data_IF_419967280672
#
_entry.id   IF_419967280672
#
_cell.length_a   1.000
_cell.length_b   1.000
_cell.length_c   1.000
_cell.angle_alpha   90.00
_cell.angle_beta   90.00
_cell.angle_gamma   90.00
#
_symmetry.space_group_name_H-M   'P 1'
#
loop_
_entity.id
_entity.type
_entity.pdbx_description
1 polymer ?
#
# COMPACT_ATOMS: atom_id res chain seq x y z
N UNK A 1 14.13 28.72 -4.86
CA UNK A 1 14.38 27.58 -4.11
C UNK A 1 13.49 26.17 -4.65
N UNK A 2 14.40 25.63 -4.87
CA UNK A 2 13.66 24.07 -5.32
C UNK A 2 13.08 23.82 -4.08
N UNK A 3 11.46 23.27 -5.12
CA UNK A 3 10.28 22.97 -4.28
C UNK A 3 10.61 21.64 -3.27
N UNK A 4 9.64 21.27 -2.55
CA UNK A 4 9.63 19.79 -1.97
C UNK A 4 9.59 18.81 -2.38
N UNK A 5 10.68 17.84 -2.61
CA UNK A 5 10.73 17.21 -3.54
C UNK A 5 9.02 16.04 -3.00
N UNK A 6 8.82 15.87 -2.00
CA UNK A 6 7.43 14.95 -1.16
C UNK A 6 6.39 16.04 -1.07
N UNK A 7 5.69 16.08 -1.31
CA UNK A 7 4.48 17.02 -1.45
C UNK A 7 3.02 16.57 -0.77
N UNK A 8 2.76 16.81 0.34
CA UNK A 8 1.83 16.06 1.27
C UNK A 8 0.98 15.97 0.43
N UNK A 9 -0.46 15.24 0.18
CA UNK A 9 -1.52 15.40 -0.37
C UNK A 9 -2.65 15.00 1.01
N UNK A 10 -3.13 13.83 1.04
CA UNK A 10 -3.30 14.03 2.46
C UNK A 10 -3.44 13.13 3.92
N UNK A 11 -3.88 13.06 4.84
CA UNK A 11 -3.53 12.36 6.06
C UNK A 11 -4.69 11.75 6.29
N UNK A 12 -4.75 10.37 6.76
CA UNK A 12 -5.74 9.52 7.38
C UNK A 12 -5.12 9.26 8.64
N UNK A 13 -6.08 9.50 10.36
CA UNK A 13 -5.40 8.94 11.33
C UNK A 13 -7.13 8.46 11.80
N UNK A 14 -6.84 7.13 12.02
CA UNK A 14 -7.57 6.17 12.64
C UNK A 14 -8.19 6.40 14.08
N UNK A 15 -9.41 7.15 14.47
CA UNK A 15 -10.08 7.06 15.31
C UNK A 15 -10.99 5.82 15.25
N UNK A 16 -11.03 5.65 16.87
CA UNK A 16 -11.63 4.06 16.81
C UNK A 16 -11.75 2.84 16.85
N UNK A 17 -12.56 2.23 16.74
CA UNK A 17 -12.10 0.45 16.61
C UNK A 17 -12.93 0.29 15.18
N UNK A 18 -13.30 0.76 14.49
CA UNK A 18 -14.22 -0.08 13.31
C UNK A 18 -13.83 0.01 11.84
N UNK A 19 -12.49 1.36 11.86
CA UNK A 19 -12.23 1.20 10.24
C UNK A 19 -11.70 0.24 9.25
N UNK A 20 -12.01 -0.73 8.49
CA UNK A 20 -11.41 -1.69 7.93
C UNK A 20 -10.72 -1.47 6.51
N UNK A 21 -10.96 -0.02 6.54
CA UNK A 21 -10.68 0.67 5.09
C UNK A 21 -10.41 2.01 4.68
N UNK A 22 -9.15 2.49 4.37
CA UNK A 22 -9.02 3.64 3.67
C UNK A 22 -9.00 3.78 2.40
N UNK A 23 -9.30 4.88 2.16
CA UNK A 23 -9.70 5.26 0.72
C UNK A 23 -9.13 6.41 0.87
N UNK A 24 -8.02 6.99 -0.40
CA UNK A 24 -7.44 8.87 -1.37
C UNK A 24 -8.14 8.48 -2.12
N UNK A 25 -9.07 9.50 -2.40
CA UNK A 25 -9.67 9.25 -3.59
C UNK A 25 -9.76 11.13 -4.15
N UNK A 26 -9.96 11.38 -5.11
CA UNK A 26 -9.81 12.06 -5.98
C UNK A 26 -7.85 12.83 -6.20
N UNK A 27 -7.49 11.96 -6.42
CA UNK A 27 -6.17 12.33 -6.59
C UNK A 27 -5.45 12.88 -7.92
N UNK A 28 -5.20 13.83 -8.11
CA UNK A 28 -4.88 14.44 -9.46
C UNK A 28 -3.61 13.83 -10.14
N UNK A 29 -3.69 14.94 -11.53
CA UNK A 29 -2.09 13.63 -12.20
C UNK A 29 -1.23 15.16 -11.78
N UNK A 30 -1.03 15.70 -10.91
CA UNK A 30 -0.13 16.71 -10.99
C UNK A 30 1.54 16.28 -10.54
N UNK A 31 1.90 14.87 -9.91
CA UNK A 31 3.07 14.28 -9.95
C UNK A 31 3.60 13.40 -10.45
N UNK A 32 4.85 12.92 -10.62
CA UNK A 32 5.18 11.83 -11.34
C UNK A 32 5.39 11.16 -10.76
N UNK A 33 5.32 10.30 -9.54
CA UNK A 33 5.03 9.40 -8.41
C UNK A 33 4.06 9.76 -7.73
N UNK A 34 3.61 8.24 -6.67
CA UNK A 34 2.58 8.93 -5.62
C UNK A 34 3.74 7.43 -3.86
N UNK A 35 3.67 8.25 -2.90
CA UNK A 35 4.25 7.77 -1.87
C UNK A 35 3.34 7.63 -0.99
N UNK A 36 2.97 6.07 -0.63
CA UNK A 36 2.15 6.15 0.51
C UNK A 36 2.80 5.29 2.01
N UNK A 37 3.09 6.42 3.03
CA UNK A 37 3.72 5.65 4.11
C UNK A 37 2.41 5.17 4.96
N UNK A 38 2.37 4.12 5.28
CA UNK A 38 1.05 4.06 6.69
C UNK A 38 2.24 3.47 7.93
N UNK A 39 1.82 3.98 8.94
CA UNK A 39 2.21 3.35 10.33
C UNK A 39 1.29 2.87 10.95
N UNK A 40 0.97 1.64 11.45
CA UNK A 40 -0.29 1.33 12.26
C UNK A 40 0.06 -0.33 12.77
N UNK A 41 -1.44 -0.41 13.80
CA UNK A 41 -1.85 -1.74 14.23
C UNK A 41 -2.50 -2.39 13.76
N UNK A 42 -3.21 -3.71 14.70
CA UNK A 42 -4.93 -4.07 13.71
C UNK A 42 -4.87 -4.45 15.47
N UNK A 43 -6.62 -4.77 15.30
CA UNK A 43 -7.06 -4.77 16.62
C UNK A 43 -7.23 -6.44 17.48
N UNK A 44 -6.70 -6.90 16.36
CA UNK A 44 -6.63 -8.58 16.19
C UNK A 44 -5.61 -8.97 15.16
N UNK A 45 -5.00 -10.04 15.24
CA UNK A 45 -4.30 -10.99 13.82
C UNK A 45 -5.28 -10.49 12.51
N UNK A 46 -4.45 -10.38 12.12
CA UNK A 46 -5.02 -10.59 10.18
C UNK A 46 -4.51 -11.47 8.69
N UNK A 47 -5.12 -11.94 8.22
CA UNK A 47 -4.90 -12.79 7.29
C UNK A 47 -4.38 -11.67 6.07
N UNK A 48 -4.53 -10.51 6.05
CA UNK A 48 -4.39 -9.89 4.16
C UNK A 48 -4.81 -8.59 4.46
N UNK A 49 -3.70 -7.54 3.99
CA UNK A 49 -4.00 -6.01 3.98
C UNK A 49 -4.16 -6.35 2.62
N UNK A 50 -5.13 -5.54 1.12
CA UNK A 50 -5.22 -5.67 0.07
C UNK A 50 -5.10 -4.20 0.04
N UNK A 51 -4.36 -3.79 -1.37
CA UNK A 51 -4.44 -2.66 -2.26
C UNK A 51 -5.11 -2.55 -3.29
N UNK A 52 -5.79 -2.03 -3.46
CA UNK A 52 -6.58 -1.74 -4.87
C UNK A 52 -6.64 -0.25 -5.30
N UNK A 53 -6.42 -0.06 -6.73
CA UNK A 53 -6.59 0.97 -7.26
C UNK A 53 -8.06 1.59 -8.34
N UNK A 54 -7.97 2.80 -7.88
CA UNK A 54 -9.45 3.17 -8.79
C UNK A 54 -10.74 1.69 -8.71
N UNK A 55 -10.63 1.18 -7.31
CA UNK A 55 -11.89 0.39 -6.85
C UNK A 55 -11.69 -0.49 -8.39
N UNK A 56 -10.90 -1.13 -8.97
CA UNK A 56 -11.10 -2.18 -9.91
C UNK A 56 -10.62 -3.48 -8.92
N UNK A 57 -11.69 -4.10 -8.97
CA UNK A 57 -12.00 -5.47 -8.58
C UNK A 57 -11.44 -6.96 -9.64
N UNK A 58 -11.04 -6.66 -11.30
CA UNK A 58 -10.97 -7.51 -11.82
C UNK A 58 -9.34 -8.38 -11.30
N UNK A 59 -8.90 -9.47 -12.41
CA UNK A 59 -8.09 -9.96 -12.25
C UNK A 59 -7.36 -9.31 -12.56
N UNK A 60 -7.06 -7.92 -12.61
CA UNK A 60 -5.84 -7.35 -13.05
C UNK A 60 -4.41 -7.22 -12.54
N UNK A 61 -4.06 -8.03 -10.90
CA UNK A 61 -3.26 -7.67 -9.93
C UNK A 61 -2.19 -8.99 -10.46
N UNK A 62 -0.99 -8.85 -10.21
CA UNK A 62 -0.28 -9.71 -10.04
C UNK A 62 0.97 -8.93 -8.89
N UNK A 63 1.48 -9.96 -8.10
CA UNK A 63 2.39 -9.32 -7.30
C UNK A 63 3.83 -10.54 -6.70
N UNK A 64 4.79 -10.06 -6.15
CA UNK A 64 5.66 -10.98 -6.19
C UNK A 64 6.47 -10.67 -4.56
N UNK A 65 6.67 -11.35 -3.20
CA UNK A 65 6.67 -10.89 -2.18
C UNK A 65 8.40 -11.80 -1.77
N UNK A 66 9.17 -10.74 -0.98
CA UNK A 66 10.40 -11.19 -1.01
C UNK A 66 10.38 -10.75 0.38
N UNK A 67 10.53 -11.85 1.54
CA UNK A 67 10.08 -12.15 2.92
C UNK A 67 11.28 -13.05 3.46
N UNK A 68 11.90 -12.23 4.92
CA UNK A 68 12.78 -12.40 5.48
C UNK A 68 12.15 -12.69 7.60
N UNK A 69 12.54 -13.55 7.53
CA UNK A 69 12.09 -13.83 9.08
C UNK A 69 12.65 -14.89 9.96
N UNK A 70 12.77 -14.48 11.34
CA UNK A 70 13.64 -15.47 12.42
C UNK A 70 14.56 -16.14 11.86
N UNK A 71 14.83 -17.20 11.55
CA UNK A 71 15.98 -18.53 10.75
C UNK A 71 16.06 -18.36 9.37
N UNK A 72 14.35 -18.19 8.54
CA UNK A 72 14.26 -18.37 7.58
C UNK A 72 13.75 -17.03 6.38
N UNK A 73 13.29 -17.87 4.89
CA UNK A 73 12.57 -16.44 4.22
C UNK A 73 12.47 -17.23 3.19
N UNK A 74 11.24 -16.33 2.48
CA UNK A 74 10.25 -16.81 1.15
C UNK A 74 10.62 -15.67 0.13
N UNK A 75 9.62 -16.56 -0.96
CA UNK A 75 9.80 -15.57 -1.86
C UNK A 75 8.55 -16.09 -2.34
N UNK A 76 7.31 -15.71 -2.85
CA UNK A 76 5.91 -16.25 -3.60
C UNK A 76 5.43 -15.19 -4.23
N UNK A 77 4.95 -15.57 -5.29
CA UNK A 77 4.26 -14.64 -6.55
C UNK A 77 2.64 -15.44 -6.99
N UNK A 78 1.68 -14.20 -7.07
CA UNK A 78 0.22 -14.31 -7.30
C UNK A 78 0.18 -13.38 -8.64
N UNK A 79 -0.64 -14.46 -9.45
CA UNK A 79 -0.94 -13.70 -10.86
C UNK A 79 -2.56 -13.86 -10.94
N UNK A 80 -3.24 -12.73 -11.58
CA UNK A 80 -4.61 -12.68 -11.92
C UNK A 80 -5.01 -12.56 -10.61
N UNK A 81 -5.22 -11.88 -9.98
CA UNK A 81 -5.44 -11.40 -8.77
C UNK A 81 -6.63 -10.32 -8.73
N UNK A 82 -7.48 -10.33 -7.70
CA UNK A 82 -8.37 -8.86 -7.47
C UNK A 82 -7.74 -7.85 -6.74
N UNK A 83 -6.91 -7.80 -6.40
CA UNK A 83 -5.83 -7.04 -5.65
C UNK A 83 -4.36 -7.17 -5.07
N UNK A 84 -3.54 -5.93 -4.63
CA UNK A 84 -2.60 -6.98 -4.05
C UNK A 84 -2.19 -7.19 -2.73
N UNK A 85 -1.67 -8.16 -2.36
CA UNK A 85 -1.90 -8.40 -1.05
C UNK A 85 -0.19 -7.68 -0.66
N UNK A 86 -0.56 -6.87 0.43
CA UNK A 86 0.73 -5.57 0.97
C UNK A 86 1.23 -6.41 2.30
N UNK A 87 0.73 -7.82 2.69
CA UNK A 87 0.81 -8.82 4.10
C UNK A 87 2.30 -9.14 3.87
N UNK A 88 3.19 -8.91 5.16
CA UNK A 88 4.09 -10.63 5.09
C UNK A 88 3.83 -10.57 6.57
N UNK A 89 3.66 -11.82 6.56
CA UNK A 89 3.41 -12.55 8.42
C UNK A 89 2.01 -11.99 8.41
N UNK A 90 1.68 -12.30 9.53
CA UNK A 90 0.30 -11.87 10.03
C UNK A 90 0.51 -10.27 11.10
N UNK A 91 -0.19 -8.93 10.33
CA UNK A 91 -0.05 -7.61 10.89
C UNK A 91 -0.68 -8.46 12.61
N UNK A 92 -0.06 -8.01 13.43
CA UNK A 92 -0.96 -7.83 14.63
C UNK A 92 -0.29 -6.48 15.54
N UNK A 93 -1.19 -6.88 16.78
CA UNK A 93 -1.37 -5.76 17.61
C UNK A 93 0.17 -4.77 17.78
N UNK A 94 0.92 -5.59 17.55
CA UNK A 94 2.19 -5.06 17.45
C UNK A 94 3.14 -3.62 16.60
N UNK A 95 1.89 -3.60 16.11
CA UNK A 95 2.21 -2.36 14.61
C UNK A 95 3.25 -3.00 13.23
N UNK A 96 2.83 -2.14 12.42
CA UNK A 96 4.35 -1.99 11.20
C UNK A 96 4.28 -0.85 10.61
N UNK A 97 5.28 -0.93 10.20
CA UNK A 97 5.90 0.81 8.96
C UNK A 97 5.65 0.13 7.49
N UNK A 98 5.46 0.56 7.06
CA UNK A 98 5.80 0.75 5.23
C UNK A 98 5.40 1.72 4.55
N UNK A 99 6.26 1.40 3.41
CA UNK A 99 6.30 2.58 1.99
C UNK A 99 6.01 1.90 0.56
N UNK A 100 4.91 2.61 0.76
CA UNK A 100 4.58 1.89 -0.80
C UNK A 100 5.21 3.28 -1.60
N UNK A 101 5.70 3.04 -2.92
CA UNK A 101 6.22 3.69 -3.82
C UNK A 101 5.26 2.85 -5.58
N UNK A 102 4.64 4.21 -6.25
CA UNK A 102 4.16 4.04 -7.32
C UNK A 102 4.57 4.88 -8.23
N UNK A 103 5.00 3.95 -9.23
CA UNK A 103 6.00 4.60 -10.33
C UNK A 103 4.34 4.86 -11.12
N UNK A 104 5.19 6.09 -11.96
CA UNK A 104 4.20 6.96 -13.14
C UNK A 104 2.84 6.82 -13.06
N UNK A 105 1.71 7.05 -12.13
CA UNK A 105 0.49 6.68 -11.63
C UNK A 105 -0.10 6.94 -12.58
N UNK A 106 -0.15 8.35 -13.22
CA UNK A 106 -0.90 9.25 -13.85
C UNK A 106 -0.93 8.73 -15.82
N UNK A 107 0.48 8.21 -15.88
CA UNK A 107 0.72 7.37 -17.20
C UNK A 107 -0.74 6.59 -17.67
N UNK A 108 -0.78 7.46 -18.53
CA UNK A 108 -1.81 6.65 -19.84
C UNK A 108 -1.28 5.36 -20.64
N UNK A 109 0.10 5.51 -20.93
CA UNK A 109 0.12 4.19 -21.95
C UNK A 109 0.66 3.39 -21.33
N UNK A 110 1.16 3.38 -19.84
CA UNK A 110 1.68 1.88 -19.34
C UNK A 110 1.21 0.74 -18.15
N UNK A 111 1.21 0.30 -17.61
CA UNK A 111 0.85 -0.74 -16.60
C UNK A 111 1.46 0.09 -15.38
N UNK A 112 0.67 0.13 -14.42
CA UNK A 112 1.16 0.48 -12.92
C UNK A 112 2.02 -0.76 -12.15
N UNK A 113 3.21 -0.19 -12.00
CA UNK A 113 4.21 -0.52 -11.04
C UNK A 113 4.44 0.40 -9.66
N UNK A 114 4.50 -0.65 -8.72
CA UNK A 114 4.44 -0.59 -7.32
C UNK A 114 5.86 -1.30 -6.57
N UNK A 115 6.59 -0.56 -5.59
CA UNK A 115 7.07 -1.36 -4.82
C UNK A 115 6.80 -1.16 -3.36
N UNK A 116 6.48 -1.52 -2.37
CA UNK A 116 6.44 -1.72 -0.70
C UNK A 116 7.51 -2.13 -0.49
N UNK A 117 8.02 -1.46 0.56
CA UNK A 117 8.88 -1.86 1.57
C UNK A 117 8.15 -1.77 2.99
N UNK A 118 8.19 -3.08 3.96
CA UNK A 118 7.52 -3.20 4.91
C UNK A 118 8.29 -3.94 5.84
N UNK A 119 7.83 -3.91 6.98
CA UNK A 119 8.42 -4.10 8.43
C UNK A 119 7.67 -4.63 9.52
N UNK A 120 7.56 -5.84 9.82
CA UNK A 120 6.34 -6.19 10.72
C UNK A 120 7.06 -6.80 12.05
N UNK A 121 6.90 -6.16 12.98
CA UNK A 121 7.55 -6.18 14.38
C UNK A 121 7.42 -7.92 14.67
N UNK A 122 6.56 -8.89 14.73
CA UNK A 122 6.48 -9.57 15.13
C UNK A 122 7.01 -10.70 13.85
N UNK A 123 7.37 -10.32 12.89
CA UNK A 123 7.50 -11.26 11.94
C UNK A 123 9.00 -10.83 11.00
N UNK A 124 9.24 -9.57 10.53
CA UNK A 124 10.65 -9.52 10.08
C UNK A 124 10.24 -8.47 8.41
N UNK A 125 11.19 -8.32 8.05
CA UNK A 125 11.30 -7.10 7.02
C UNK A 125 10.51 -7.57 5.59
N UNK A 126 9.95 -6.98 4.86
CA UNK A 126 9.67 -7.44 3.16
C UNK A 126 9.77 -6.71 2.30
N UNK A 127 9.71 -7.07 0.99
CA UNK A 127 9.09 -5.88 -0.25
C UNK A 127 8.37 -6.72 -0.83
N UNK A 128 7.50 -5.72 -1.42
CA UNK A 128 6.38 -6.35 -2.49
C UNK A 128 6.42 -5.59 -4.09
N UNK A 129 6.85 -6.13 -4.79
CA UNK A 129 6.61 -5.47 -6.06
C UNK A 129 5.03 -6.02 -6.39
N UNK A 130 4.29 -4.93 -6.79
CA UNK A 130 2.88 -5.36 -7.14
C UNK A 130 2.89 -4.73 -9.04
N UNK A 131 2.24 -5.54 -9.86
CA UNK A 131 1.86 -4.77 -11.32
C UNK A 131 0.04 -4.42 -11.22
N UNK A 132 0.06 -3.33 -11.77
CA UNK A 132 -1.55 -3.14 -11.73
C UNK A 132 -1.93 -3.17 -13.19
N UNK A 133 -2.48 -4.55 -14.15
CA UNK A 133 -2.55 -4.29 -15.57
C UNK A 133 -3.91 -3.47 -16.35
N UNK A 134 -3.86 -2.10 -15.95
CA UNK A 134 -4.40 -1.21 -16.25
C UNK A 134 -3.74 -0.01 -17.13
N UNK A 135 -4.08 0.55 -17.63
CA UNK A 135 -2.97 1.62 -18.48
C UNK A 135 -4.05 3.06 -17.94
N UNK A 136 -5.17 2.91 -17.19
CA UNK A 136 -5.50 4.11 -16.51
C UNK A 136 -4.99 4.80 -15.31
N UNK A 137 -5.05 6.15 -15.56
CA UNK A 137 -4.35 7.11 -14.41
C UNK A 137 -4.96 6.47 -12.58
N UNK A 138 -4.00 6.54 -12.21
CA UNK A 138 -4.42 6.19 -10.87
C UNK A 138 -5.01 7.42 -9.97
N UNK A 139 -6.23 7.37 -9.27
CA UNK A 139 -7.18 8.64 -9.01
C UNK A 139 -7.66 8.00 -7.41
N UNK A 140 -7.41 6.94 -7.09
CA UNK A 140 -7.97 6.40 -5.46
C UNK A 140 -6.98 5.20 -5.82
N UNK A 141 -6.90 5.01 -4.13
CA UNK A 141 -5.83 4.52 -3.73
C UNK A 141 -6.62 3.74 -2.20
N UNK A 142 -6.88 2.72 -2.82
CA UNK A 142 -7.66 2.00 -1.55
C UNK A 142 -6.92 0.67 -0.35
N UNK A 143 -6.83 1.03 1.00
CA UNK A 143 -5.93 -0.25 1.57
C UNK A 143 -6.94 -0.81 2.95
N UNK A 144 -7.69 -1.92 2.23
CA UNK A 144 -8.24 -2.51 3.20
C UNK A 144 -7.81 -3.91 3.89
N UNK A 145 -8.46 -4.18 4.88
CA UNK A 145 -8.47 -5.12 5.98
C UNK A 145 -9.54 -5.73 5.96
N UNK A 146 -9.38 -7.55 6.19
CA UNK A 146 -10.80 -8.48 6.05
C UNK A 146 -10.46 -9.09 8.06
N UNK A 147 -11.41 -9.16 8.27
CA UNK A 147 -11.29 -10.39 9.43
C UNK A 147 -11.17 -9.37 10.59
N UNK A 148 -10.20 -8.41 10.65
CA UNK A 148 -10.33 -7.52 12.00
C UNK A 148 -10.68 -6.07 11.22
N UNK A 149 -10.20 -5.10 12.50
CA UNK A 149 -10.37 -3.46 12.19
C UNK A 149 -8.48 -2.78 12.46
N UNK A 150 -8.46 -1.98 11.99
CA UNK A 150 -7.34 -1.12 12.50
C UNK A 150 -7.29 -0.28 13.55
N UNK A 151 -6.33 -0.07 14.47
CA UNK A 151 -6.22 0.13 15.81
C UNK A 151 -6.28 1.78 15.38
N UNK A 152 -7.16 2.42 16.81
CA UNK A 152 -6.55 4.01 16.63
C UNK A 152 -5.36 4.15 16.74
N UNK A 153 -5.30 5.47 16.40
CA UNK A 153 -3.88 6.50 16.27
C UNK A 153 -3.25 5.63 14.73
N UNK A 154 -3.55 4.28 14.44
CA UNK A 154 -2.72 4.20 13.02
C UNK A 154 -2.95 5.48 12.03
N UNK A 155 -2.01 5.65 11.32
CA UNK A 155 -1.85 6.38 10.59
C UNK A 155 -1.50 6.09 8.80
N UNK A 156 -1.92 6.73 8.07
CA UNK A 156 -1.40 6.94 6.58
C UNK A 156 -1.39 8.10 5.76
N UNK A 157 -0.34 8.40 5.45
CA UNK A 157 -0.10 9.66 4.62
C UNK A 157 0.60 9.34 3.16
N UNK A 158 -0.42 9.82 2.10
CA UNK A 158 -0.26 10.08 0.69
C UNK A 158 0.45 11.29 0.35
N UNK A 159 1.94 11.52 -0.40
CA UNK A 159 2.53 12.20 -0.78
C UNK A 159 2.76 12.01 -2.36
N UNK A 160 2.54 13.10 -3.24
CA UNK A 160 3.03 13.44 -4.60
C UNK A 160 4.66 13.55 -4.59
N UNK A 161 5.25 13.03 -5.29
CA UNK A 161 6.74 13.27 -6.24
C UNK A 161 6.85 14.37 -6.89
N UNK A 162 7.10 15.56 -6.55
CA UNK A 162 7.19 17.03 -7.55
C UNK A 162 8.12 16.38 -8.61
N UNK A 163 7.89 17.06 -10.02
CA UNK A 163 9.26 16.89 -11.02
C UNK A 163 10.26 17.61 -10.46
N UNK A 164 11.32 17.45 -10.92
CA UNK A 164 12.23 18.94 -10.80
C UNK A 164 11.87 20.00 -11.61
#
# INVERSE_FOLDING_TARGET
MAGATYVPIATQTISGTSTTNVTFSSITNAYTDLVVIFEGATVAQVNDLTLQFNSDSGSNYSYTRIVGYGSGQYSDRTSNSTSISITIGSPGTQGHTSILHINNYANTNVYKTMLLRTSNTNYGPGAIIGLWRNTSAINAISISISGTTYSSGSTFTLYGIASA
#
